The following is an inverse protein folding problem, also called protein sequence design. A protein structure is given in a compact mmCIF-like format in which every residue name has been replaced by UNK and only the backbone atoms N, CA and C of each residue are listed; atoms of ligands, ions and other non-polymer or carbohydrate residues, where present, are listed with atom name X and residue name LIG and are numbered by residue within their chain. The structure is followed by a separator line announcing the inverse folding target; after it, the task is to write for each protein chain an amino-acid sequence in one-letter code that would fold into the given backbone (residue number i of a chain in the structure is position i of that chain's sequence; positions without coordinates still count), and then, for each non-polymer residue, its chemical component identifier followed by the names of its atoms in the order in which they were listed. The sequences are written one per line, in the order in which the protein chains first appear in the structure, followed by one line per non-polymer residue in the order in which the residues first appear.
data_IF_993905562822
#
_entry.id   IF_993905562822
#
_cell.length_a   1.000
_cell.length_b   1.000
_cell.length_c   1.000
_cell.angle_alpha   90.00
_cell.angle_beta   90.00
_cell.angle_gamma   90.00
#
_symmetry.space_group_name_H-M   'P 1'
#
loop_
_entity.id
_entity.type
_entity.pdbx_description
1 polymer ?
#
# COMPACT_ATOMS: atom_id res chain seq x y z
N UNK A 1 33.10 -21.15 5.86
CA UNK A 1 32.40 -20.32 6.41
C UNK A 1 32.64 -18.88 6.77
N UNK A 2 33.83 -18.34 6.92
CA UNK A 2 33.77 -16.64 7.56
C UNK A 2 33.10 -15.68 5.94
N UNK A 3 33.10 -16.33 4.71
CA UNK A 3 33.01 -15.51 3.37
C UNK A 3 31.45 -14.90 2.95
N UNK A 4 30.49 -15.99 3.44
CA UNK A 4 28.95 -15.89 3.46
C UNK A 4 28.41 -14.86 4.28
N UNK A 5 29.12 -14.71 5.36
CA UNK A 5 28.32 -13.32 6.22
C UNK A 5 28.59 -11.98 5.57
N UNK A 6 29.97 -11.66 5.22
CA UNK A 6 30.57 -10.47 4.76
C UNK A 6 29.74 -10.48 3.39
N UNK A 7 29.83 -11.27 2.68
CA UNK A 7 28.49 -11.14 1.33
C UNK A 7 27.20 -10.78 1.78
N UNK A 8 26.54 -11.06 2.89
CA UNK A 8 25.35 -10.53 3.22
C UNK A 8 25.29 -9.22 3.97
N UNK A 9 26.48 -9.31 4.58
CA UNK A 9 26.63 -7.75 5.24
C UNK A 9 26.62 -6.47 3.92
N UNK A 10 27.65 -7.03 2.88
CA UNK A 10 27.46 -5.96 1.98
C UNK A 10 26.18 -5.87 1.29
N UNK A 11 25.87 -6.90 1.05
CA UNK A 11 24.56 -6.95 0.72
C UNK A 11 23.37 -6.27 1.31
N UNK A 12 23.48 -6.34 2.78
CA UNK A 12 22.36 -5.20 3.74
C UNK A 12 23.00 -3.65 3.52
N UNK A 13 23.88 -3.65 3.50
CA UNK A 13 24.56 -2.14 3.59
C UNK A 13 24.42 -1.83 1.85
N UNK A 14 24.67 -2.58 1.22
CA UNK A 14 23.95 -1.51 -0.12
C UNK A 14 22.26 -1.67 -0.26
N UNK A 15 21.52 -2.36 0.13
CA UNK A 15 19.97 -2.08 0.46
C UNK A 15 19.74 -0.91 1.38
N UNK A 16 20.18 -0.88 2.54
CA UNK A 16 20.35 -0.13 3.35
C UNK A 16 20.38 1.71 2.58
N UNK A 17 21.64 1.95 2.05
CA UNK A 17 22.01 3.10 1.33
C UNK A 17 20.98 3.45 -0.10
N UNK A 18 20.86 2.45 -0.48
CA UNK A 18 19.63 2.58 -1.54
C UNK A 18 18.02 3.18 -0.94
N UNK A 19 17.88 2.32 0.24
CA UNK A 19 16.59 3.15 1.17
C UNK A 19 17.23 4.68 1.82
N UNK A 20 18.49 5.07 2.12
CA UNK A 20 18.68 6.09 2.04
C UNK A 20 18.86 7.20 1.28
N UNK A 21 19.12 6.88 0.07
CA UNK A 21 19.37 7.97 -0.95
C UNK A 21 18.27 8.89 -1.32
N UNK A 22 18.69 10.27 -1.37
CA UNK A 22 17.99 11.32 -1.91
C UNK A 22 16.53 11.10 -3.38
N UNK A 23 17.13 10.13 -3.83
CA UNK A 23 15.96 9.76 -5.16
C UNK A 23 15.21 8.44 -4.74
N UNK A 24 15.72 7.77 -3.58
CA UNK A 24 14.64 6.69 -3.13
C UNK A 24 13.58 7.28 -2.48
N UNK A 25 14.00 8.59 -1.45
CA UNK A 25 13.20 9.18 -0.65
C UNK A 25 11.84 10.10 -1.58
N UNK A 26 12.64 10.63 -2.62
CA UNK A 26 11.78 11.36 -3.88
C UNK A 26 10.75 10.48 -3.99
N UNK A 27 11.10 9.00 -4.93
CA UNK A 27 10.53 8.39 -5.35
C UNK A 27 9.37 7.81 -4.38
N UNK A 28 9.51 7.83 -3.00
CA UNK A 28 8.91 7.44 -1.86
C UNK A 28 7.85 7.95 -2.14
N UNK A 29 7.84 9.21 -1.20
CA UNK A 29 7.51 10.32 -1.52
C UNK A 29 6.31 10.65 -2.48
N UNK A 30 6.84 10.46 -3.44
CA UNK A 30 5.76 10.72 -5.03
C UNK A 30 5.21 9.63 -4.81
N UNK A 31 5.36 8.14 -4.61
CA UNK A 31 4.08 6.89 -4.53
C UNK A 31 3.18 7.31 -3.90
N UNK A 32 3.56 7.61 -2.56
CA UNK A 32 2.78 7.75 -1.20
C UNK A 32 1.85 8.94 -1.41
N UNK A 33 2.12 10.07 -2.37
CA UNK A 33 1.10 11.08 -2.78
C UNK A 33 -0.17 10.53 -3.86
N UNK A 34 0.41 9.51 -4.52
CA UNK A 34 -0.06 9.25 -5.65
C UNK A 34 -0.90 8.09 -5.09
N UNK A 35 -0.04 7.23 -4.08
CA UNK A 35 -1.71 6.72 -3.37
C UNK A 35 -2.72 7.18 -2.65
N UNK A 36 -1.91 8.50 -1.96
CA UNK A 36 -3.31 8.84 -0.54
C UNK A 36 -4.32 9.73 -2.13
N UNK A 37 -3.69 10.33 -2.94
CA UNK A 37 -4.82 10.63 -4.37
C UNK A 37 -5.20 9.66 -4.78
N UNK A 38 -5.40 8.60 -4.79
CA UNK A 38 -6.29 7.54 -5.11
C UNK A 38 -7.02 6.65 -4.28
N UNK A 39 -6.88 7.22 -3.00
CA UNK A 39 -7.74 7.08 -1.58
C UNK A 39 -8.62 8.11 -1.71
N UNK A 40 -8.51 9.48 -1.48
CA UNK A 40 -9.74 9.99 -2.06
C UNK A 40 -10.53 10.36 -3.12
N UNK A 41 -9.90 9.69 -4.13
CA UNK A 41 -10.65 9.60 -5.39
C UNK A 41 -11.67 8.36 -5.02
N UNK A 42 -11.57 6.86 -3.98
CA UNK A 42 -12.81 5.90 -3.59
C UNK A 42 -13.54 7.19 -3.00
N UNK A 43 -14.98 6.06 -3.25
CA UNK A 43 -16.39 6.53 -2.35
C UNK A 43 -15.72 5.93 -1.02
N UNK A 44 -16.41 6.98 0.11
CA UNK A 44 -16.32 6.80 1.46
C UNK A 44 -16.32 5.62 1.84
N UNK A 45 -16.99 4.70 1.55
CA UNK A 45 -17.57 3.24 1.77
C UNK A 45 -16.17 2.17 1.45
N UNK A 46 -15.44 2.60 0.47
CA UNK A 46 -14.57 2.11 -0.40
C UNK A 46 -13.39 2.63 0.57
N UNK A 47 -13.20 3.90 0.64
CA UNK A 47 -11.99 4.36 1.64
C UNK A 47 -11.78 4.03 2.85
N UNK A 48 -13.09 3.90 3.30
CA UNK A 48 -13.11 3.62 4.92
C UNK A 48 -12.74 2.21 5.25
N UNK A 49 -13.02 1.12 4.17
CA UNK A 49 -12.28 -0.43 4.70
C UNK A 49 -11.09 -0.46 4.13
N UNK A 50 -10.33 0.29 2.82
CA UNK A 50 -8.96 0.14 3.21
C UNK A 50 -8.36 0.79 3.48
N UNK A 51 -8.84 1.89 4.36
CA UNK A 51 -7.85 2.44 5.70
C UNK A 51 -7.90 1.87 7.04
N UNK A 52 -8.86 1.36 7.24
CA UNK A 52 -9.23 0.27 8.59
C UNK A 52 -8.34 -0.91 8.38
N UNK A 53 -8.03 -1.29 7.14
CA UNK A 53 -7.36 -2.59 6.77
C UNK A 53 -5.84 -2.60 6.90
N UNK A 54 -5.34 -1.35 6.58
CA UNK A 54 -4.26 -0.69 5.58
C UNK A 54 -3.50 -0.07 7.07
N UNK A 55 -4.15 0.65 8.15
CA UNK A 55 -3.60 1.14 9.10
C UNK A 55 -3.22 0.20 10.49
N UNK A 56 -4.60 -0.61 10.51
CA UNK A 56 -5.33 -1.07 11.67
C UNK A 56 -4.74 -3.10 11.52
N UNK A 57 -4.18 -3.45 10.64
CA UNK A 57 -4.57 -4.25 10.22
C UNK A 57 -5.35 -5.40 10.67
N UNK A 58 -6.78 -4.61 10.62
CA UNK A 58 -7.99 -5.61 11.09
C UNK A 58 -8.77 -6.47 9.69
N UNK A 59 -9.15 -7.73 10.75
CA UNK A 59 -9.96 -8.77 9.50
C UNK A 59 -11.12 -8.42 8.91
N UNK A 60 -11.77 -9.38 8.52
CA UNK A 60 -12.54 -9.15 7.80
C UNK A 60 -13.78 -9.14 8.72
N UNK A 61 -13.72 -10.28 10.03
CA UNK A 61 -14.79 -9.78 10.96
C UNK A 61 -14.85 -8.92 12.03
N UNK A 62 -13.58 -7.75 11.98
CA UNK A 62 -13.38 -6.56 12.76
C UNK A 62 -14.19 -5.31 12.11
N UNK A 63 -13.84 -5.46 10.77
CA UNK A 63 -14.16 -4.18 10.06
C UNK A 63 -15.67 -4.77 9.52
N UNK A 64 -16.55 -6.04 9.88
CA UNK A 64 -17.78 -5.96 9.37
C UNK A 64 -18.46 -5.54 10.61
N UNK A 65 -18.23 -5.50 12.20
CA UNK A 65 -18.43 -5.16 13.89
C UNK A 65 -18.49 -3.55 13.30
N UNK A 66 -17.47 -3.18 13.14
CA UNK A 66 -17.04 -1.58 13.16
C UNK A 66 -18.06 -0.77 12.31
N UNK A 67 -18.55 -1.63 10.56
CA UNK A 67 -19.01 -0.83 9.83
C UNK A 67 -20.53 -1.52 9.61
N UNK A 68 -21.12 -2.24 11.01
CA UNK A 68 -21.92 -2.87 10.86
C UNK A 68 -22.80 -3.40 9.67
N UNK A 69 -21.77 -4.09 9.07
CA UNK A 69 -22.10 -5.21 7.71
C UNK A 69 -21.96 -6.89 8.45
N UNK A 70 -22.19 -7.77 7.77
CA UNK A 70 -21.34 -8.86 7.67
C UNK A 70 -20.31 -8.95 7.27
N UNK A 71 -19.85 -9.95 7.68
CA UNK A 71 -18.05 -10.62 7.10
C UNK A 71 -17.87 -11.16 5.53
N UNK A 72 -19.17 -11.00 4.89
CA UNK A 72 -19.18 -11.60 3.78
C UNK A 72 -19.65 -10.05 2.62
N UNK A 73 -19.93 -8.90 3.21
CA UNK A 73 -20.27 -7.98 2.72
C UNK A 73 -18.74 -6.75 3.11
N UNK A 74 -17.91 -7.02 3.83
CA UNK A 74 -17.01 -6.52 4.35
C UNK A 74 -16.07 -7.04 3.57
N UNK A 75 -15.59 -8.44 3.49
CA UNK A 75 -15.23 -9.19 2.10
C UNK A 75 -15.19 -8.90 0.58
N UNK A 76 -16.04 -8.58 0.33
CA UNK A 76 -16.68 -8.01 -0.87
C UNK A 76 -16.14 -6.82 -0.98
N UNK A 77 -16.83 -5.53 -0.09
CA UNK A 77 -16.34 -4.32 -0.52
C UNK A 77 -15.28 -3.74 -0.35
N UNK A 78 -14.23 -4.39 0.24
CA UNK A 78 -12.71 -4.69 0.25
C UNK A 78 -12.42 -4.68 -0.99
N UNK A 79 -12.45 -5.77 -1.59
CA UNK A 79 -12.22 -6.63 -2.83
C UNK A 79 -12.97 -5.65 -4.04
N UNK A 80 -13.60 -4.84 -3.60
CA UNK A 80 -13.75 -3.78 -4.49
C UNK A 80 -12.95 -2.81 -4.88
N UNK A 81 -13.44 -2.27 -3.20
CA UNK A 81 -12.20 -1.05 -3.14
C UNK A 81 -10.71 -1.35 -3.32
N UNK A 82 -10.08 -2.29 -3.25
CA UNK A 82 -8.49 -2.78 -3.93
C UNK A 82 -8.78 -2.74 -5.16
N UNK A 83 -9.90 -3.24 -6.26
CA UNK A 83 -10.17 -3.03 -7.68
C UNK A 83 -10.55 -2.01 -8.12
N UNK A 84 -11.00 -1.21 -7.57
CA UNK A 84 -10.54 0.68 -8.15
C UNK A 84 -9.40 1.31 -8.08
N UNK A 85 -8.93 1.24 -6.52
CA UNK A 85 -7.62 1.89 -6.10
C UNK A 85 -6.33 0.92 -7.47
N UNK A 86 -6.66 -0.27 -7.63
CA UNK A 86 -5.58 -0.46 -8.75
C UNK A 86 -6.03 0.40 -10.57
N UNK A 87 -7.11 0.24 -10.48
CA UNK A 87 -7.61 1.25 -11.89
C UNK A 87 -6.81 2.62 -11.82
N UNK A 88 -7.37 3.31 -10.78
CA UNK A 88 -6.83 4.60 -10.50
C UNK A 88 -5.09 4.79 -10.27
N UNK A 89 -4.68 3.41 -9.38
CA UNK A 89 -3.25 3.65 -9.98
C UNK A 89 -2.64 3.19 -11.50
N UNK A 90 -3.36 2.34 -11.90
CA UNK A 90 -2.77 1.86 -13.12
C UNK A 90 -3.28 2.68 -14.17
N UNK A 91 -4.08 3.53 -14.06
CA UNK A 91 -4.25 4.35 -15.25
C UNK A 91 -3.52 6.04 -15.22
N UNK A 92 -2.97 6.06 -13.84
CA UNK A 92 -1.68 7.26 -13.70
C UNK A 92 -1.22 6.73 -14.91
N UNK A 93 -0.78 8.45 -15.91
CA UNK A 93 -0.36 8.09 -16.97
C UNK A 93 1.41 7.45 -16.79
N UNK A 94 1.88 6.30 -17.32
CA UNK A 94 2.97 6.35 -17.55
C UNK A 94 3.97 7.56 -18.17
N UNK A 95 4.19 8.00 -17.17
CA UNK A 95 4.60 9.49 -17.48
C UNK A 95 5.67 9.70 -18.92
N UNK A 96 5.24 9.86 -19.80
CA UNK A 96 5.57 10.12 -21.29
C UNK A 96 6.59 11.30 -21.35
N UNK A 97 8.02 10.76 -21.41
CA UNK A 97 8.98 12.29 -21.62
C UNK A 97 9.97 12.07 -20.31
#
# INVERSE_FOLDING_TARGET
QARADQSSLDLAAQLCDMELTPAAQALRKELEGRFWAAIEELDEADREIVLMRHQEQLGNGEVAELLDLSPAAAGMRYLRAIRRLRGILGESPSQSE
#
